data_IF_305393158787
#
_entry.id   IF_305393158787
#
_cell.length_a   1.000
_cell.length_b   1.000
_cell.length_c   1.000
_cell.angle_alpha   90.00
_cell.angle_beta   90.00
_cell.angle_gamma   90.00
#
_symmetry.space_group_name_H-M   'P 1'
#
loop_
_entity.id
_entity.type
_entity.pdbx_description
1 polymer ?
#
# COMPACT_ATOMS: atom_id res chain seq x y z
N UNK A 1 -9.19 9.94 6.97
CA UNK A 1 -9.58 9.43 5.72
C UNK A 1 -11.13 8.75 5.82
N UNK A 2 -11.67 9.33 4.66
CA UNK A 2 -13.27 8.65 4.53
C UNK A 2 -12.96 6.92 4.48
N UNK A 3 -13.78 5.83 5.91
CA UNK A 3 -13.51 4.42 5.17
C UNK A 3 -14.25 4.03 4.35
N UNK A 4 -15.67 5.43 4.02
CA UNK A 4 -16.67 4.46 2.77
C UNK A 4 -15.68 4.73 1.05
N UNK A 5 -15.04 6.26 1.01
CA UNK A 5 -14.02 5.56 -0.09
C UNK A 5 -13.09 4.80 -0.27
N UNK A 6 -12.32 4.34 0.91
CA UNK A 6 -11.45 3.53 0.77
C UNK A 6 -11.87 2.02 0.08
N UNK A 7 -13.16 1.61 0.99
CA UNK A 7 -13.97 0.40 0.81
C UNK A 7 -14.22 0.37 -0.93
N UNK A 8 -14.84 1.29 -1.38
CA UNK A 8 -15.01 1.51 -2.99
C UNK A 8 -14.05 1.09 -3.47
N UNK A 9 -12.30 1.79 -2.99
CA UNK A 9 -11.62 1.53 -3.77
C UNK A 9 -11.26 0.07 -4.08
N UNK A 10 -11.12 -0.60 -2.66
CA UNK A 10 -10.93 -2.05 -2.42
C UNK A 10 -11.72 -3.01 -2.95
N UNK A 11 -12.81 -2.58 -3.43
CA UNK A 11 -14.05 -3.36 -4.51
C UNK A 11 -13.16 -3.29 -5.97
N UNK A 12 -13.25 -1.75 -6.25
CA UNK A 12 -12.94 -1.35 -7.29
C UNK A 12 -11.40 -2.40 -7.80
N UNK A 13 -10.28 -2.50 -6.87
CA UNK A 13 -9.38 -3.38 -6.75
C UNK A 13 -9.48 -4.66 -7.02
N UNK A 14 -10.99 -5.25 -6.54
CA UNK A 14 -11.19 -6.53 -6.79
C UNK A 14 -10.65 -7.24 -4.96
N UNK A 15 -10.44 -6.81 -4.21
CA UNK A 15 -10.40 -7.37 -3.32
C UNK A 15 -12.07 -8.22 -2.81
N UNK A 16 -11.73 -9.11 -2.33
CA UNK A 16 -12.93 -10.16 -1.74
C UNK A 16 -13.59 -9.34 -0.76
N UNK A 17 -14.50 -9.32 -0.28
CA UNK A 17 -15.32 -8.93 0.48
C UNK A 17 -14.85 -9.48 1.88
N UNK A 18 -14.47 -10.44 2.63
CA UNK A 18 -13.95 -11.09 3.44
C UNK A 18 -12.42 -10.05 3.43
N UNK A 19 -11.52 -9.60 2.81
CA UNK A 19 -10.48 -9.04 3.00
C UNK A 19 -10.84 -7.80 3.32
N UNK A 20 -11.39 -6.90 2.87
CA UNK A 20 -11.69 -5.40 3.25
C UNK A 20 -12.23 -5.49 4.47
N UNK A 21 -12.34 -5.87 4.97
CA UNK A 21 -12.20 -5.37 6.96
C UNK A 21 -10.73 -5.46 7.47
N UNK A 22 -10.04 -6.64 7.16
CA UNK A 22 -8.92 -6.65 7.78
C UNK A 22 -7.64 -5.96 6.97
N UNK A 23 -7.87 -5.42 5.49
CA UNK A 23 -7.20 -4.67 4.80
C UNK A 23 -7.02 -3.16 5.34
N UNK A 24 -8.53 -3.00 5.66
CA UNK A 24 -8.69 -2.01 6.30
C UNK A 24 -7.82 -1.37 7.65
N UNK A 25 -8.28 -2.11 8.41
CA UNK A 25 -7.29 -2.35 9.21
C UNK A 25 -6.23 -1.84 9.07
N UNK A 26 -5.33 -2.97 8.21
CA UNK A 26 -3.55 -2.43 7.72
C UNK A 26 -3.56 -0.86 8.06
N UNK A 27 -4.38 -0.21 6.68
CA UNK A 27 -4.85 1.01 6.25
C UNK A 27 -4.16 1.94 7.52
N UNK A 28 -5.46 1.56 8.44
CA UNK A 28 -6.08 2.44 9.61
C UNK A 28 -4.46 2.54 10.03
N UNK A 29 -3.61 1.60 10.12
CA UNK A 29 -2.32 1.37 11.31
C UNK A 29 -1.19 2.01 10.48
N UNK A 30 -1.00 2.52 9.09
CA UNK A 30 -0.28 2.57 8.44
C UNK A 30 0.66 3.93 8.99
N UNK A 31 2.03 3.97 8.97
CA UNK A 31 3.29 5.04 9.23
C UNK A 31 2.61 6.06 9.02
N UNK A 32 2.71 7.26 10.28
CA UNK A 32 2.64 8.18 9.20
C UNK A 32 3.13 8.81 8.50
N UNK A 33 4.44 8.65 8.04
CA UNK A 33 4.71 8.58 6.30
C UNK A 33 3.84 8.57 5.29
N UNK A 34 3.35 6.91 5.62
CA UNK A 34 2.73 6.05 4.67
C UNK A 34 1.31 6.51 4.51
N UNK A 35 0.54 7.05 5.66
CA UNK A 35 -0.24 7.60 5.82
C UNK A 35 -0.65 8.66 5.01
N UNK A 36 0.47 9.69 5.27
CA UNK A 36 0.46 10.95 4.56
C UNK A 36 0.88 10.80 3.13
N UNK A 37 1.38 10.02 2.50
CA UNK A 37 1.27 9.60 0.83
C UNK A 37 0.30 8.99 0.56
N UNK A 38 -0.44 8.03 1.23
CA UNK A 38 -1.70 7.39 0.97
C UNK A 38 -2.93 8.62 0.52
N UNK A 39 -3.29 9.38 1.74
CA UNK A 39 -3.90 10.70 1.92
C UNK A 39 -3.96 11.17 0.90
N UNK A 40 -2.84 11.69 0.65
CA UNK A 40 -2.31 13.00 -0.80
C UNK A 40 -2.71 11.95 -2.29
N UNK A 41 -2.33 10.20 -2.07
CA UNK A 41 -2.73 9.83 -3.21
C UNK A 41 -4.16 9.80 -3.42
N UNK A 42 -5.11 9.87 -2.11
CA UNK A 42 -6.56 9.46 -2.15
C UNK A 42 -7.19 10.82 -2.81
N UNK A 43 -6.84 11.88 -2.23
CA UNK A 43 -7.15 13.23 -2.45
C UNK A 43 -7.11 13.94 -3.51
N UNK A 44 -6.34 13.52 -4.21
CA UNK A 44 -5.52 14.51 -5.30
C UNK A 44 -5.12 13.24 -6.79
N UNK A 45 -5.67 11.91 -6.36
CA UNK A 45 -4.78 11.02 -7.57
C UNK A 45 -3.64 10.89 -7.89
N UNK A 46 -2.70 11.79 -7.07
CA UNK A 46 -1.01 11.89 -8.06
C UNK A 46 -0.53 10.58 -7.33
N UNK A 47 0.48 10.33 -8.20
CA UNK A 47 1.42 9.59 -7.61
C UNK A 47 2.43 9.84 -6.65
N UNK A 48 2.35 9.68 -5.22
CA UNK A 48 3.52 9.52 -4.20
C UNK A 48 4.62 9.41 -3.97
N UNK A 49 5.44 10.72 -4.20
CA UNK A 49 6.78 10.79 -3.71
C UNK A 49 7.12 9.49 -2.76
N UNK A 50 6.78 8.58 -2.41
CA UNK A 50 7.10 7.33 -0.88
C UNK A 50 8.06 6.63 -1.33
N UNK A 51 9.37 6.53 -0.90
CA UNK A 51 10.26 5.53 -0.60
C UNK A 51 11.22 4.92 0.26
N UNK A 52 11.24 4.00 0.55
CA UNK A 52 12.26 2.84 1.93
C UNK A 52 13.08 2.29 1.29
N UNK A 53 14.55 2.95 1.08
CA UNK A 53 15.65 1.75 0.43
C UNK A 53 15.29 1.72 -1.45
N UNK A 54 15.40 0.85 -1.97
CA UNK A 54 16.01 0.53 -2.87
C UNK A 54 13.84 0.37 -3.95
N UNK A 55 13.18 0.62 -2.66
CA UNK A 55 11.78 0.07 -3.61
C UNK A 55 10.63 1.53 -2.82
N UNK A 56 10.18 2.33 -4.14
CA UNK A 56 9.77 3.33 -3.96
C UNK A 56 8.14 2.56 -4.54
N UNK A 57 6.93 3.61 -4.07
CA UNK A 57 5.47 3.59 -4.91
C UNK A 57 5.76 2.71 -6.42
N UNK A 58 6.15 4.14 -6.79
CA UNK A 58 6.69 3.46 -8.31
C UNK A 58 7.22 2.13 -8.62
N UNK A 59 8.26 2.08 -8.79
CA UNK A 59 9.18 0.40 -8.68
C UNK A 59 7.93 -0.29 -8.16
N UNK A 60 6.73 -0.37 -6.99
CA UNK A 60 5.77 -1.49 -6.55
C UNK A 60 4.90 -1.57 -7.51
N UNK A 61 4.40 -0.66 -8.64
CA UNK A 61 3.20 -0.78 -9.60
C UNK A 61 4.00 -1.16 -11.01
N UNK A 62 5.04 -0.14 -11.08
CA UNK A 62 5.86 -0.51 -12.09
C UNK A 62 6.57 -2.08 -12.64
N UNK A 63 7.11 -2.42 -11.68
CA UNK A 63 8.28 -3.12 -11.67
C UNK A 63 7.62 -4.65 -11.10
N UNK A 64 6.92 -4.47 -10.13
CA UNK A 64 5.99 -5.42 -9.42
C UNK A 64 4.88 -5.58 -9.67
N UNK A 65 4.00 -4.76 -10.42
CA UNK A 65 2.68 -5.33 -10.92
C UNK A 65 1.99 -5.16 -9.65
N UNK A 66 2.04 -4.43 -8.69
CA UNK A 66 1.21 -4.85 -7.53
C UNK A 66 -0.07 -3.44 -8.16
N UNK A 67 -1.13 -3.30 -7.62
CA UNK A 67 -2.55 -2.56 -7.22
C UNK A 67 -1.72 -1.66 -6.37
N UNK A 68 -2.35 -0.31 -6.31
CA UNK A 68 -2.02 1.12 -5.51
C UNK A 68 -2.25 0.60 -3.98
N UNK A 69 -3.33 0.04 -3.41
CA UNK A 69 -3.27 -0.23 -2.03
C UNK A 69 -2.39 -1.03 -1.35
N UNK A 70 -2.46 -2.65 -2.67
CA UNK A 70 -0.90 -3.03 -2.14
C UNK A 70 0.07 -2.89 -1.92
N UNK A 71 1.03 -1.78 -3.15
CA UNK A 71 1.65 -1.01 -2.73
C UNK A 71 2.36 -0.06 -1.16
N UNK A 72 0.95 0.34 -1.12
CA UNK A 72 1.03 1.31 -0.13
C UNK A 72 1.36 0.37 1.72
N UNK A 73 0.58 -0.69 1.36
CA UNK A 73 0.89 -2.07 2.25
C UNK A 73 2.23 -2.48 2.40
N UNK A 74 2.91 -3.00 1.14
CA UNK A 74 3.92 -3.12 1.33
C UNK A 74 4.98 -1.87 1.66
N UNK A 75 4.60 -0.51 1.08
CA UNK A 75 5.82 0.54 1.79
C UNK A 75 5.78 0.27 3.34
N UNK A 76 4.25 0.37 3.88
CA UNK A 76 3.76 0.43 5.47
C UNK A 76 4.95 -0.60 6.08
N UNK A 77 4.87 -1.82 5.37
CA UNK A 77 5.74 -2.96 5.76
C UNK A 77 7.03 -3.09 5.51
N UNK A 78 7.42 -2.32 4.82
CA UNK A 78 8.59 -2.06 4.70
C UNK A 78 9.51 -0.61 5.60
N UNK A 79 8.74 -0.05 6.10
CA UNK A 79 8.84 0.76 6.76
C UNK A 79 9.10 -0.01 8.27
N UNK A 80 8.11 -0.91 8.62
CA UNK A 80 7.96 -1.70 9.59
C UNK A 80 9.34 -2.46 9.89
N UNK A 81 9.12 -3.26 9.13
CA UNK A 81 10.27 -4.71 9.11
C UNK A 81 11.22 -5.05 7.74
N UNK A 82 11.95 -3.97 7.89
CA UNK A 82 12.27 -3.60 6.08
C UNK A 82 13.07 -5.04 5.90
N UNK A 83 13.75 -5.85 6.91
CA UNK A 83 14.34 -6.78 6.30
C UNK A 83 13.41 -8.23 5.50
N UNK A 84 12.42 -8.53 6.86
CA UNK A 84 11.48 -9.37 5.80
C UNK A 84 11.08 -9.02 4.92
N UNK A 85 10.71 -7.77 4.50
CA UNK A 85 9.66 -7.03 3.68
C UNK A 85 10.76 -7.42 2.30
N UNK A 86 12.07 -7.01 2.28
CA UNK A 86 12.81 -6.87 1.26
C UNK A 86 13.19 -8.19 1.12
N UNK A 87 13.41 -9.28 1.92
CA UNK A 87 13.64 -11.09 1.38
C UNK A 87 11.85 -11.53 0.85
N UNK A 88 10.89 -11.05 1.27
CA UNK A 88 9.97 -11.41 0.39
C UNK A 88 9.88 -11.17 -0.72
N UNK A 89 10.17 -9.64 -0.93
CA UNK A 89 9.93 -9.08 -2.52
C UNK A 89 11.14 -9.78 -3.23
N UNK A 90 12.22 -9.82 -2.55
CA UNK A 90 13.39 -10.65 -3.75
C UNK A 90 12.71 -11.94 -3.89
N UNK A 91 12.27 -12.74 -3.13
CA UNK A 91 11.85 -14.03 -3.34
C UNK A 91 9.97 -14.21 -4.71
N UNK A 92 10.17 -13.23 -4.37
CA UNK A 92 8.57 -12.62 -5.37
C UNK A 92 7.44 -13.18 -4.06
N UNK A 93 6.45 -12.20 -4.24
CA UNK A 93 5.58 -12.45 -3.48
C UNK A 93 4.66 -13.30 -4.00
N UNK A 94 3.90 -14.33 -3.66
CA UNK A 94 3.18 -15.60 -3.58
C UNK A 94 2.08 -15.53 -3.30
#
# INVERSE_FOLDING_TARGET
>A
MDKSVIKEILAKEGYPDFMIESTMEKIEKFAPAVANAFSEWLDKGIEPYLEVGDYSYTVLIQAYKMKPIGAFITLDWLYREPDQAKKALKRGIK
#
